data_IF_625433800183
#
_entry.id   IF_625433800183
#
_cell.length_a   1.000
_cell.length_b   1.000
_cell.length_c   1.000
_cell.angle_alpha   90.00
_cell.angle_beta   90.00
_cell.angle_gamma   90.00
#
_symmetry.space_group_name_H-M   'P 1'
#
loop_
_entity.id
_entity.type
_entity.pdbx_description
1 polymer ?
#
# COMPACT_ATOMS: atom_id res chain seq x y z
N UNK A 1 -2.46 -32.84 13.70
CA UNK A 1 -2.13 -31.94 12.68
C UNK A 1 -2.65 -30.88 13.24
N UNK A 2 -1.53 -29.53 13.74
CA UNK A 2 -2.55 -28.32 14.13
C UNK A 2 -3.17 -27.70 13.21
N UNK A 3 -4.00 -27.50 12.91
CA UNK A 3 -4.70 -26.36 11.93
C UNK A 3 -4.37 -25.13 11.70
N UNK A 4 -3.33 -24.60 10.97
CA UNK A 4 -2.58 -23.46 10.82
C UNK A 4 -3.37 -22.61 10.57
N UNK A 5 -4.36 -21.65 11.27
CA UNK A 5 -5.53 -20.42 11.21
C UNK A 5 -4.52 -19.70 10.42
N UNK A 6 -5.56 -19.51 9.11
CA UNK A 6 -5.34 -18.55 8.27
C UNK A 6 -5.62 -17.38 8.29
N UNK A 7 -4.88 -15.77 9.05
CA UNK A 7 -5.36 -15.29 9.12
C UNK A 7 -5.41 -14.60 7.75
N UNK A 8 -6.92 -13.62 7.33
CA UNK A 8 -7.24 -12.95 6.19
C UNK A 8 -6.21 -11.92 6.33
N UNK A 9 -5.97 -11.00 5.34
CA UNK A 9 -5.26 -9.70 5.20
C UNK A 9 -6.51 -9.05 6.31
N UNK A 10 -7.36 -8.43 6.40
CA UNK A 10 -7.87 -7.55 6.83
C UNK A 10 -7.73 -7.67 8.08
N UNK A 11 -8.11 -8.70 9.01
CA UNK A 11 -7.64 -9.69 10.38
C UNK A 11 -6.15 -9.44 10.63
N UNK A 12 -5.44 -9.24 10.09
CA UNK A 12 -3.75 -8.40 9.94
C UNK A 12 -3.26 -7.36 10.40
N UNK A 13 -4.84 -6.54 9.16
CA UNK A 13 -4.71 -4.88 9.89
C UNK A 13 -5.13 -4.47 10.90
N UNK A 14 -6.47 -5.43 11.37
CA UNK A 14 -6.94 -5.40 12.79
C UNK A 14 -6.17 -5.72 13.74
N UNK A 15 -5.66 -6.21 13.89
CA UNK A 15 -4.67 -6.63 14.51
C UNK A 15 -3.35 -5.53 15.11
N UNK A 16 -2.69 -5.02 13.88
CA UNK A 16 -1.92 -3.88 13.83
C UNK A 16 -2.23 -2.72 14.46
N UNK A 17 -3.63 -2.21 14.00
CA UNK A 17 -4.58 -1.39 14.03
C UNK A 17 -4.53 -0.94 16.10
N UNK A 18 -4.84 -2.88 16.57
CA UNK A 18 -5.20 -2.75 17.84
C UNK A 18 -3.79 -2.26 18.70
N UNK A 19 -2.60 -2.62 18.05
CA UNK A 19 -1.46 -1.84 18.95
C UNK A 19 -1.02 -0.50 18.74
N UNK A 20 -1.32 0.08 17.09
CA UNK A 20 -0.56 1.02 16.71
C UNK A 20 -1.31 2.26 17.48
N UNK A 21 -3.26 2.12 16.92
CA UNK A 21 -4.17 3.09 18.06
C UNK A 21 -4.30 2.78 19.12
N UNK A 22 -4.80 1.95 19.56
CA UNK A 22 -5.35 1.55 21.19
C UNK A 22 -3.97 1.46 21.89
N UNK A 23 -2.63 1.18 21.96
CA UNK A 23 -1.60 0.65 22.21
C UNK A 23 -1.52 -0.45 23.26
N UNK A 24 -2.72 -1.45 22.59
CA UNK A 24 -1.84 -2.78 23.15
C UNK A 24 -1.17 -3.59 23.32
N UNK A 25 -0.56 -3.95 24.05
CA UNK A 25 0.93 -4.94 23.77
C UNK A 25 0.92 -5.58 23.10
N UNK A 26 2.28 -5.90 22.18
CA UNK A 26 2.12 -7.07 21.36
C UNK A 26 2.12 -8.46 21.79
N UNK A 27 2.75 -8.63 23.01
CA UNK A 27 2.61 -10.20 23.52
C UNK A 27 1.27 -10.26 24.10
N UNK A 28 0.59 -9.35 24.14
CA UNK A 28 -1.07 -9.85 24.94
C UNK A 28 -2.06 -10.01 23.04
N UNK A 29 -1.74 -8.82 22.32
CA UNK A 29 -2.21 -9.59 20.76
C UNK A 29 -1.65 -10.89 20.38
N UNK A 30 -0.33 -11.36 20.60
CA UNK A 30 0.31 -12.80 20.37
C UNK A 30 -0.27 -13.47 20.99
N UNK A 31 -0.58 -13.34 22.18
CA UNK A 31 -1.58 -14.73 22.75
C UNK A 31 -2.80 -14.86 22.36
N UNK A 32 -3.66 -13.44 21.95
CA UNK A 32 -4.64 -13.80 21.72
C UNK A 32 -5.55 -14.29 20.28
N UNK A 33 -4.55 -13.79 19.57
CA UNK A 33 -4.30 -14.36 17.97
C UNK A 33 -3.64 -15.84 17.80
N UNK A 34 -3.24 -16.13 18.82
CA UNK A 34 -2.00 -16.88 18.87
C UNK A 34 -1.13 -16.79 17.55
N UNK A 35 -0.47 -15.73 17.07
CA UNK A 35 0.54 -15.50 16.22
C UNK A 35 1.95 -15.32 17.26
N UNK A 36 3.19 -15.22 16.48
CA UNK A 36 3.93 -15.03 16.88
C UNK A 36 4.29 -13.80 16.76
N UNK A 37 5.64 -12.83 17.56
CA UNK A 37 5.59 -11.99 17.64
C UNK A 37 6.93 -11.26 16.23
N UNK A 38 7.29 -12.48 15.48
CA UNK A 38 7.83 -12.05 14.49
C UNK A 38 6.91 -11.92 13.11
N UNK A 39 5.78 -12.73 13.15
CA UNK A 39 4.95 -12.44 12.40
C UNK A 39 4.25 -11.19 12.15
N UNK A 40 3.93 -10.45 13.37
CA UNK A 40 3.73 -9.15 13.95
C UNK A 40 4.35 -8.19 13.18
N UNK A 41 5.72 -8.05 13.51
CA UNK A 41 6.65 -7.15 13.10
C UNK A 41 7.15 -7.76 11.52
N UNK A 42 6.83 -8.61 11.07
CA UNK A 42 6.86 -8.96 9.59
C UNK A 42 5.73 -7.97 9.18
N UNK A 43 4.03 -8.07 9.33
CA UNK A 43 3.15 -7.42 8.91
C UNK A 43 3.33 -5.88 8.84
N UNK A 44 3.42 -5.83 10.23
CA UNK A 44 3.83 -4.08 10.38
C UNK A 44 5.19 -3.57 9.65
N UNK A 45 6.32 -4.50 9.27
CA UNK A 45 6.93 -3.80 8.57
C UNK A 45 6.41 -3.74 6.95
N UNK A 46 5.91 -4.71 6.25
CA UNK A 46 4.94 -4.55 4.92
C UNK A 46 4.12 -3.52 5.14
N UNK A 47 3.53 -3.65 5.81
CA UNK A 47 1.96 -2.19 5.95
C UNK A 47 3.00 -0.81 5.79
N UNK A 48 3.89 -0.69 6.16
CA UNK A 48 4.46 0.56 6.22
C UNK A 48 5.86 1.06 5.12
N UNK A 49 6.13 -0.67 5.01
CA UNK A 49 6.73 -0.37 3.22
C UNK A 49 5.60 -0.03 1.92
N UNK A 50 4.77 -0.86 1.85
CA UNK A 50 3.54 -0.58 0.95
C UNK A 50 2.63 0.39 1.04
N UNK A 51 2.39 1.21 2.69
CA UNK A 51 1.36 2.10 2.83
C UNK A 51 1.44 3.11 2.33
N UNK A 52 2.59 3.72 1.46
CA UNK A 52 2.83 5.01 0.50
C UNK A 52 1.88 4.63 -0.84
N UNK A 53 1.47 3.60 -1.12
CA UNK A 53 1.13 3.41 -2.78
C UNK A 53 -0.48 3.67 -2.05
N UNK A 54 -1.11 3.84 -1.18
CA UNK A 54 -2.43 3.61 -0.53
C UNK A 54 -2.77 5.28 -0.65
N UNK A 55 -1.92 6.23 -0.73
CA UNK A 55 -1.84 7.15 -0.84
C UNK A 55 -1.24 7.88 -2.17
N UNK A 56 -0.97 7.71 -2.61
CA UNK A 56 -0.42 7.91 -4.22
C UNK A 56 -2.00 8.27 -4.83
N UNK A 57 -1.77 9.66 -5.21
CA UNK A 57 -2.57 9.70 -6.12
C UNK A 57 -2.88 9.24 -7.71
N UNK A 58 -4.16 8.50 -7.60
CA UNK A 58 -3.96 7.57 -9.24
C UNK A 58 -3.78 9.09 -10.13
N UNK A 59 -2.72 9.09 -10.90
CA UNK A 59 -2.66 10.04 -12.00
C UNK A 59 -4.46 9.87 -12.60
N UNK A 60 -5.14 10.63 -12.87
CA UNK A 60 -6.35 10.72 -13.47
C UNK A 60 -5.80 10.21 -15.10
N UNK A 61 -6.17 9.14 -15.31
CA UNK A 61 -5.44 8.62 -16.67
C UNK A 61 -6.06 9.21 -17.70
N UNK A 62 -7.09 10.37 -17.63
CA UNK A 62 -7.87 11.08 -18.42
C UNK A 62 -6.88 12.48 -18.51
N UNK A 63 -6.25 12.40 -17.57
CA UNK A 63 -5.83 13.99 -17.58
C UNK A 63 -3.98 13.91 -17.88
N UNK A 64 -3.41 12.58 -17.44
CA UNK A 64 -2.48 11.94 -18.43
C UNK A 64 -2.33 12.03 -19.68
N UNK A 65 -3.11 11.21 -20.33
CA UNK A 65 -4.00 11.55 -21.75
C UNK A 65 -3.79 12.51 -22.27
N UNK A 66 -4.46 13.49 -21.45
CA UNK A 66 -4.63 14.80 -22.34
C UNK A 66 -3.26 15.69 -22.49
N UNK A 67 -2.32 15.35 -21.40
CA UNK A 67 -1.34 15.95 -21.36
C UNK A 67 -0.11 15.29 -22.57
N UNK A 68 -0.61 14.04 -22.44
CA UNK A 68 0.84 13.55 -23.57
C UNK A 68 -0.16 13.72 -24.72
N UNK A 69 -1.26 13.70 -25.05
CA UNK A 69 -1.42 14.44 -26.46
C UNK A 69 -1.29 15.86 -26.55
N UNK A 70 -1.04 16.92 -25.88
CA UNK A 70 -0.56 18.42 -25.77
C UNK A 70 0.64 18.29 -25.97
N UNK A 71 1.46 17.28 -25.78
CA UNK A 71 3.06 17.22 -25.82
C UNK A 71 3.34 16.49 -27.50
N UNK A 72 2.42 15.57 -27.51
CA UNK A 72 3.02 15.37 -29.18
C UNK A 72 2.46 16.28 -30.15
N UNK A 73 1.43 16.87 -29.90
CA UNK A 73 0.76 18.25 -30.40
C UNK A 73 2.07 19.51 -30.41
N UNK A 74 2.91 19.75 -29.48
CA UNK A 74 3.86 21.21 -29.54
C UNK A 74 4.76 20.46 -30.20
N UNK A 75 5.51 18.94 -30.35
CA UNK A 75 6.35 18.12 -31.13
C UNK A 75 6.30 17.90 -32.29
N UNK A 76 4.96 17.94 -32.94
CA UNK A 76 5.10 18.15 -34.56
C UNK A 76 5.16 19.61 -35.51
N UNK A 77 4.39 20.28 -33.99
CA UNK A 77 4.30 21.97 -34.25
C UNK A 77 6.02 22.06 -34.69
N UNK A 78 6.74 22.02 -33.60
CA UNK A 78 7.95 22.29 -33.45
C UNK A 78 8.75 21.58 -34.56
N UNK A 79 8.71 19.97 -35.20
CA UNK A 79 9.03 19.62 -36.00
C UNK A 79 8.91 20.13 -37.50
N UNK A 80 7.82 20.92 -37.46
CA UNK A 80 7.03 21.24 -38.82
C UNK A 80 7.65 22.75 -38.93
N UNK A 81 8.04 23.60 -37.96
CA UNK A 81 8.87 24.53 -38.04
C UNK A 81 10.57 24.97 -38.23
N UNK A 82 11.10 23.12 -38.58
CA UNK A 82 12.47 23.06 -38.57
C UNK A 82 12.56 22.45 -40.07
N UNK A 83 11.30 22.21 -41.00
CA UNK A 83 11.73 22.19 -42.52
C UNK A 83 11.34 23.32 -42.74
#
# INVERSE_FOLDING_TARGET
>A
MSKRKFLTPDQKIAILREHLLEKVPVSDLCDKHGISAVNFYNWQKQLFENGASCFERKANAANQRRQDDAVDRKLQQLEAKMQ
#
